data_IF_787612344603
#
_entry.id   IF_787612344603
#
_cell.length_a   1.000
_cell.length_b   1.000
_cell.length_c   1.000
_cell.angle_alpha   90.00
_cell.angle_beta   90.00
_cell.angle_gamma   90.00
#
_symmetry.space_group_name_H-M   'P 1'
#
loop_
_entity.id
_entity.type
_entity.pdbx_description
1 polymer ?
#
# COMPACT_ATOMS: atom_id res chain seq x y z
N UNK A 1 16.29 -2.99 -36.02
CA UNK A 1 17.22 -1.56 -35.27
C UNK A 1 15.64 -1.17 -35.22
N UNK A 2 15.01 -1.08 -36.15
CA UNK A 2 13.38 0.08 -36.64
C UNK A 2 12.45 -0.35 -35.28
N UNK A 3 12.60 -1.64 -34.59
CA UNK A 3 11.35 -1.84 -33.61
C UNK A 3 11.82 -1.70 -32.21
N UNK A 4 13.48 -1.90 -32.24
CA UNK A 4 13.83 -0.93 -31.39
C UNK A 4 14.01 0.79 -30.92
N UNK A 5 14.01 1.10 -31.48
CA UNK A 5 13.55 2.44 -32.40
C UNK A 5 12.18 2.94 -32.24
N UNK A 6 11.41 1.88 -32.25
CA UNK A 6 9.57 2.12 -32.03
C UNK A 6 9.60 1.85 -30.56
N UNK A 7 9.87 1.01 -29.92
CA UNK A 7 9.87 1.02 -28.62
C UNK A 7 10.34 1.91 -27.40
N UNK A 8 11.58 2.44 -28.25
CA UNK A 8 11.89 3.41 -27.42
C UNK A 8 11.52 5.34 -27.10
N UNK A 9 10.46 5.21 -28.66
CA UNK A 9 9.49 6.25 -28.54
C UNK A 9 8.02 6.28 -28.42
N UNK A 10 7.89 4.53 -28.33
CA UNK A 10 6.75 4.78 -28.51
C UNK A 10 6.20 3.72 -26.98
N UNK A 11 4.33 3.86 -26.76
CA UNK A 11 4.35 2.70 -26.05
C UNK A 11 3.23 1.24 -26.94
N UNK A 12 3.30 0.33 -26.60
CA UNK A 12 2.70 -0.78 -27.58
C UNK A 12 1.74 -1.79 -26.52
N UNK A 13 1.08 -2.27 -26.91
CA UNK A 13 0.20 -3.29 -26.01
C UNK A 13 0.60 -4.98 -26.41
N UNK A 14 1.16 -4.83 -27.77
CA UNK A 14 1.91 -6.20 -27.58
C UNK A 14 2.85 -6.27 -28.77
N UNK A 15 4.32 -7.22 -28.72
CA UNK A 15 5.11 -7.02 -29.82
C UNK A 15 4.86 -8.21 -30.07
N UNK A 16 4.72 -8.89 -31.63
CA UNK A 16 4.86 -10.00 -32.35
C UNK A 16 6.51 -10.10 -32.96
N UNK A 17 7.49 -10.65 -32.60
CA UNK A 17 9.32 -10.58 -33.22
C UNK A 17 9.10 -11.87 -33.99
N UNK A 18 9.41 -11.55 -35.03
CA UNK A 18 10.25 -12.90 -35.94
C UNK A 18 11.39 -13.44 -35.31
N UNK A 19 11.96 -14.70 -34.61
CA UNK A 19 13.54 -14.55 -33.94
C UNK A 19 14.27 -14.39 -35.38
N UNK A 20 14.67 -15.09 -36.23
CA UNK A 20 15.65 -14.63 -37.68
C UNK A 20 15.21 -13.28 -38.22
N UNK A 21 16.18 -12.16 -37.91
CA UNK A 21 15.42 -10.97 -38.76
C UNK A 21 16.98 -10.46 -39.39
N UNK A 22 17.24 -9.34 -40.29
CA UNK A 22 18.41 -9.06 -40.75
C UNK A 22 18.63 -8.15 -39.90
N UNK A 23 19.73 -7.93 -39.89
CA UNK A 23 20.77 -6.87 -39.05
C UNK A 23 20.57 -7.33 -37.58
N UNK A 24 19.54 -6.73 -36.75
CA UNK A 24 19.18 -7.48 -35.17
C UNK A 24 18.38 -8.62 -35.41
N UNK A 25 18.66 -9.63 -34.35
CA UNK A 25 17.68 -10.68 -34.13
C UNK A 25 16.56 -10.22 -33.31
N UNK A 26 15.47 -11.37 -33.70
CA UNK A 26 14.51 -10.89 -32.74
C UNK A 26 14.76 -11.20 -31.01
N UNK A 27 16.25 -11.89 -30.65
CA UNK A 27 15.93 -12.03 -29.31
C UNK A 27 16.86 -10.94 -28.82
N UNK A 28 17.62 -9.68 -29.32
CA UNK A 28 18.23 -8.70 -29.18
C UNK A 28 16.57 -7.72 -28.83
N UNK A 29 15.99 -7.93 -29.94
CA UNK A 29 14.37 -7.02 -29.70
C UNK A 29 13.97 -7.75 -28.68
N UNK A 30 13.66 -8.88 -28.07
CA UNK A 30 13.12 -9.61 -26.51
C UNK A 30 13.69 -9.06 -25.18
N UNK A 31 15.41 -8.64 -25.67
CA UNK A 31 16.30 -8.11 -24.89
C UNK A 31 15.86 -6.91 -24.26
N UNK A 32 15.59 -6.02 -25.04
CA UNK A 32 15.65 -4.45 -25.30
C UNK A 32 13.87 -4.13 -24.45
N UNK A 33 13.24 -5.17 -24.83
CA UNK A 33 11.94 -4.50 -24.66
C UNK A 33 11.57 -5.53 -23.24
N UNK A 34 12.22 -6.40 -22.32
CA UNK A 34 12.09 -6.94 -21.21
C UNK A 34 12.87 -5.85 -20.29
N UNK A 35 13.96 -5.32 -21.02
CA UNK A 35 14.48 -4.29 -19.65
C UNK A 35 13.89 -3.12 -20.45
N UNK A 36 13.40 -2.61 -21.24
CA UNK A 36 13.23 -0.85 -21.40
C UNK A 36 10.84 -1.01 -21.13
N UNK A 37 10.56 -1.65 -21.55
CA UNK A 37 9.19 -2.56 -21.57
C UNK A 37 8.47 -3.40 -21.40
N UNK A 38 8.76 -3.68 -19.73
CA UNK A 38 8.69 -4.71 -19.64
C UNK A 38 7.16 -4.98 -19.36
N UNK A 39 6.01 -4.29 -19.24
CA UNK A 39 4.72 -3.83 -19.76
C UNK A 39 4.08 -4.57 -20.64
N UNK A 40 4.94 -4.29 -21.80
CA UNK A 40 4.67 -4.48 -23.21
C UNK A 40 5.16 -6.55 -23.19
N UNK A 41 4.04 -7.57 -23.68
CA UNK A 41 3.86 -8.65 -23.87
C UNK A 41 4.77 -9.06 -25.02
N UNK A 42 5.73 -9.74 -25.02
CA UNK A 42 6.42 -10.07 -26.44
C UNK A 42 6.08 -11.22 -26.53
N UNK A 43 5.47 -11.80 -28.13
CA UNK A 43 5.36 -13.38 -28.63
C UNK A 43 6.52 -13.43 -29.41
N UNK A 44 7.33 -14.62 -29.75
CA UNK A 44 8.07 -14.65 -30.68
C UNK A 44 7.50 -15.33 -31.66
N UNK A 45 7.74 -15.46 -32.40
CA UNK A 45 7.51 -16.12 -33.89
C UNK A 45 8.80 -16.74 -34.79
N UNK A 46 9.24 -17.90 -34.79
CA UNK A 46 9.70 -18.47 -35.33
C UNK A 46 9.69 -19.87 -36.32
N UNK A 47 10.09 -20.06 -37.94
CA UNK A 47 9.94 -20.90 -39.13
C UNK A 47 10.99 -21.97 -38.89
N UNK A 48 11.80 -22.34 -37.50
CA UNK A 48 12.63 -23.47 -37.32
C UNK A 48 11.77 -24.05 -35.68
N UNK A 49 11.23 -24.70 -35.67
CA UNK A 49 11.01 -25.20 -34.58
C UNK A 49 12.33 -26.37 -33.64
N UNK A 50 12.68 -25.06 -33.10
CA UNK A 50 13.86 -25.52 -31.97
C UNK A 50 12.93 -25.34 -30.88
N UNK A 51 13.39 -26.75 -30.16
CA UNK A 51 12.50 -26.82 -28.99
C UNK A 51 13.53 -25.89 -27.94
N UNK A 52 15.06 -25.84 -27.99
CA UNK A 52 15.75 -25.14 -27.33
C UNK A 52 15.74 -23.73 -27.51
N UNK A 53 15.47 -23.19 -28.89
CA UNK A 53 15.11 -21.83 -28.87
C UNK A 53 13.96 -21.54 -28.36
N UNK A 54 13.15 -22.09 -28.49
CA UNK A 54 11.99 -21.19 -28.07
C UNK A 54 11.65 -21.52 -26.10
N UNK A 55 12.47 -22.58 -25.63
CA UNK A 55 12.69 -22.65 -24.19
C UNK A 55 13.68 -21.11 -24.08
N UNK A 56 14.69 -20.93 -24.49
CA UNK A 56 15.07 -19.59 -24.45
C UNK A 56 14.97 -18.55 -24.08
N UNK A 57 14.23 -18.52 -25.54
CA UNK A 57 13.26 -17.26 -25.71
C UNK A 57 11.92 -17.35 -24.23
N UNK A 58 11.45 -17.76 -23.64
CA UNK A 58 10.73 -18.14 -22.80
C UNK A 58 11.49 -17.60 -21.36
N UNK A 59 12.50 -18.36 -21.32
CA UNK A 59 13.73 -17.99 -20.03
C UNK A 59 13.97 -16.80 -19.99
N UNK A 60 13.74 -16.16 -21.06
CA UNK A 60 14.42 -14.16 -20.84
C UNK A 60 13.23 -13.66 -21.08
N UNK A 61 12.08 -13.98 -20.44
CA UNK A 61 11.04 -13.37 -20.28
C UNK A 61 10.24 -13.34 -21.39
N UNK A 62 9.59 -13.93 -22.66
CA UNK A 62 8.79 -14.03 -23.48
C UNK A 62 7.78 -14.46 -23.17
N UNK A 63 6.62 -13.94 -23.56
CA UNK A 63 4.91 -14.08 -23.02
C UNK A 63 4.78 -15.46 -23.79
N UNK A 64 5.30 -15.58 -24.98
CA UNK A 64 4.86 -16.93 -25.42
C UNK A 64 5.87 -17.09 -27.17
N UNK A 65 5.92 -18.46 -27.37
CA UNK A 65 6.53 -18.93 -28.74
C UNK A 65 5.76 -19.78 -29.87
N UNK A 66 5.64 -18.95 -31.10
CA UNK A 66 4.76 -19.46 -32.11
C UNK A 66 5.39 -20.38 -32.99
N UNK A 67 4.87 -21.31 -33.33
CA UNK A 67 6.15 -22.17 -34.94
C UNK A 67 5.02 -21.37 -35.80
N UNK A 68 5.70 -21.01 -37.00
CA UNK A 68 5.54 -21.00 -38.71
C UNK A 68 5.24 -22.56 -39.24
N UNK A 69 4.15 -22.27 -40.27
CA UNK A 69 2.83 -21.20 -40.16
C UNK A 69 2.37 -21.74 -38.66
N UNK A 70 1.87 -20.23 -38.53
CA UNK A 70 0.96 -20.05 -37.09
C UNK A 70 -0.17 -20.66 -37.45
N UNK A 71 -0.97 -21.76 -36.27
CA UNK A 71 -2.24 -21.72 -36.42
C UNK A 71 -2.90 -20.60 -35.68
N UNK A 72 -3.40 -20.08 -37.07
CA UNK A 72 -4.66 -18.43 -36.09
C UNK A 72 -5.31 -19.09 -35.04
N UNK A 73 -6.00 -19.71 -34.88
CA UNK A 73 -6.94 -20.08 -33.23
C UNK A 73 -5.72 -19.89 -32.24
N UNK A 74 -4.55 -20.60 -32.16
CA UNK A 74 -3.80 -20.71 -31.04
C UNK A 74 -3.26 -18.96 -31.21
N UNK A 75 -2.51 -18.69 -32.22
CA UNK A 75 -2.44 -16.74 -32.21
C UNK A 75 -3.10 -16.45 -31.69
N UNK A 76 -4.69 -16.24 -32.09
CA UNK A 76 -5.47 -15.41 -31.87
C UNK A 76 -5.54 -15.44 -29.91
N UNK A 77 -5.71 -16.79 -29.68
CA UNK A 77 -5.55 -17.04 -28.24
C UNK A 77 -4.29 -16.69 -27.58
N UNK A 78 -3.47 -16.78 -27.89
CA UNK A 78 -1.91 -16.11 -27.37
C UNK A 78 -2.10 -14.72 -27.41
N UNK A 79 -2.88 -13.85 -28.47
CA UNK A 79 -2.29 -12.80 -28.11
C UNK A 79 -3.63 -11.93 -27.44
N UNK A 80 -4.73 -12.62 -27.03
CA UNK A 80 -5.85 -12.37 -26.04
C UNK A 80 -5.05 -12.42 -24.79
N UNK A 81 -4.65 -13.54 -24.54
CA UNK A 81 -3.95 -13.70 -23.55
C UNK A 81 -2.68 -12.88 -22.94
N UNK A 82 -2.23 -12.39 -24.30
CA UNK A 82 -0.77 -11.37 -23.90
C UNK A 82 -1.78 -10.49 -23.79
N UNK A 83 -2.62 -10.04 -24.31
CA UNK A 83 -2.93 -8.31 -24.18
C UNK A 83 -3.78 -8.26 -22.87
N UNK A 84 -4.53 -9.22 -22.44
CA UNK A 84 -5.43 -9.29 -20.62
C UNK A 84 -4.61 -9.36 -19.78
N UNK A 85 -3.32 -9.88 -20.18
CA UNK A 85 -1.95 -10.06 -19.11
C UNK A 85 -1.41 -8.29 -19.34
N UNK A 86 -1.24 -7.78 -20.28
CA UNK A 86 -0.45 -6.81 -20.32
C UNK A 86 -1.45 -5.49 -19.41
N UNK A 87 -2.52 -5.77 -19.93
CA UNK A 87 -3.79 -4.97 -19.47
C UNK A 87 -3.91 -4.82 -17.69
N UNK A 88 -3.46 -6.10 -17.12
CA UNK A 88 -3.89 -5.81 -16.08
C UNK A 88 -2.31 -5.49 -15.42
N UNK A 89 -1.48 -6.08 -15.48
CA UNK A 89 0.05 -4.90 -15.40
C UNK A 89 -0.41 -3.61 -15.43
N UNK A 90 -0.79 -2.91 -16.61
CA UNK A 90 -0.45 -1.51 -16.65
C UNK A 90 -2.10 -1.31 -15.75
N UNK A 91 -3.32 -1.65 -15.40
CA UNK A 91 -4.18 -1.73 -13.88
C UNK A 91 -3.12 -1.44 -13.16
N UNK A 92 -2.55 -2.81 -12.39
CA UNK A 92 -2.46 -2.82 -11.24
C UNK A 92 -1.14 -1.72 -11.13
N UNK A 93 -0.35 -1.41 -12.02
CA UNK A 93 0.85 -0.21 -11.74
C UNK A 93 -0.02 1.21 -11.50
N UNK A 94 -1.09 1.36 -12.56
CA UNK A 94 -1.85 2.53 -12.08
C UNK A 94 -2.32 2.94 -10.83
N UNK A 95 -3.14 1.78 -10.51
CA UNK A 95 -3.82 1.51 -9.26
C UNK A 95 -2.41 1.53 -7.76
N UNK A 96 -1.33 0.69 -7.99
CA UNK A 96 -0.01 0.90 -6.92
C UNK A 96 0.21 2.71 -7.05
N UNK A 97 0.42 3.06 -8.05
CA UNK A 97 0.84 4.72 -8.04
C UNK A 97 -0.27 5.71 -7.34
N UNK A 98 -1.83 5.02 -7.54
CA UNK A 98 -2.40 5.83 -6.54
C UNK A 98 -2.57 5.80 -5.16
N UNK A 99 -2.39 4.40 -4.82
CA UNK A 99 -2.10 4.32 -3.67
C UNK A 99 -0.96 4.92 -3.02
N UNK A 100 0.24 4.94 -3.61
CA UNK A 100 1.64 5.71 -3.08
C UNK A 100 1.44 6.80 -2.78
N UNK A 101 0.67 7.91 -4.11
CA UNK A 101 0.49 9.28 -3.85
C UNK A 101 -0.64 9.22 -2.94
N UNK A 102 -1.29 9.07 -2.12
CA UNK A 102 -2.28 9.15 -0.99
C UNK A 102 -1.62 8.91 0.16
N UNK A 103 -0.44 7.95 0.39
CA UNK A 103 0.53 7.58 1.52
C UNK A 103 1.56 8.11 1.69
N UNK A 104 1.95 9.22 0.62
CA UNK A 104 3.18 10.45 0.52
C UNK A 104 3.30 11.17 1.68
N UNK A 105 4.40 10.72 2.60
CA UNK A 105 4.91 11.82 3.86
C UNK A 105 4.96 12.99 3.36
N UNK A 106 4.26 14.20 3.35
CA UNK A 106 4.56 15.45 3.16
C UNK A 106 5.15 16.25 4.13
N UNK A 107 6.12 17.39 3.78
CA UNK A 107 6.75 17.82 5.01
C UNK A 107 7.96 17.23 5.32
N UNK A 108 8.64 18.84 5.53
CA UNK A 108 10.00 18.66 5.76
C UNK A 108 10.36 19.62 7.29
N UNK A 109 9.72 19.15 8.10
CA UNK A 109 10.02 19.04 9.79
C UNK A 109 11.01 18.20 9.82
N UNK A 110 12.25 18.89 10.96
CA UNK A 110 12.89 17.75 11.76
C UNK A 110 12.44 16.90 12.08
N UNK A 111 11.62 16.61 13.33
CA UNK A 111 10.74 15.37 13.88
C UNK A 111 10.21 14.59 12.19
N UNK A 112 9.78 15.10 11.14
CA UNK A 112 9.21 14.50 9.97
C UNK A 112 10.16 13.24 9.79
N UNK A 113 11.35 13.87 9.25
CA UNK A 113 12.76 13.84 8.82
C UNK A 113 13.65 12.53 9.68
N UNK A 114 13.36 12.69 11.50
CA UNK A 114 13.85 11.37 12.35
C UNK A 114 12.84 10.45 11.96
N UNK A 115 11.68 10.50 11.50
CA UNK A 115 10.55 9.32 11.32
C UNK A 115 10.65 9.06 10.20
N UNK A 116 11.19 9.67 8.76
CA UNK A 116 11.76 8.88 7.64
C UNK A 116 13.12 8.36 8.05
N UNK A 117 14.12 8.47 8.65
CA UNK A 117 14.80 7.88 8.84
C UNK A 117 15.14 6.74 9.38
N UNK A 118 14.07 6.92 10.15
CA UNK A 118 13.58 5.45 11.28
C UNK A 118 13.09 4.16 10.69
N UNK A 119 12.09 4.76 9.63
CA UNK A 119 11.19 3.93 8.90
C UNK A 119 12.23 3.47 7.57
N UNK A 120 13.45 4.27 6.88
CA UNK A 120 14.30 3.64 6.11
C UNK A 120 15.70 2.50 7.19
N UNK A 121 16.03 2.32 8.25
CA UNK A 121 16.29 1.91 9.07
C UNK A 121 15.73 0.52 9.34
N UNK A 122 13.96 0.84 9.59
CA UNK A 122 13.43 -0.59 10.10
C UNK A 122 12.73 -1.19 8.95
N UNK A 123 12.44 -0.77 8.04
CA UNK A 123 11.68 -1.08 7.14
C UNK A 123 12.64 -2.33 6.09
N UNK A 124 13.47 -2.77 5.98
CA UNK A 124 14.15 -3.84 5.67
C UNK A 124 14.35 -4.95 6.53
N UNK A 125 14.08 -4.87 7.65
CA UNK A 125 14.01 -5.76 8.72
C UNK A 125 12.38 -6.29 8.78
N UNK A 126 12.49 -7.75 9.46
CA UNK A 126 11.04 -8.26 10.00
C UNK A 126 10.64 -7.63 11.12
N UNK A 127 11.10 -6.45 12.07
CA UNK A 127 10.84 -6.37 13.33
C UNK A 127 9.69 -6.09 13.57
N UNK A 128 9.01 -5.79 14.66
CA UNK A 128 7.76 -5.56 14.96
C UNK A 128 7.76 -3.55 14.87
N UNK A 129 6.99 -2.92 14.82
CA UNK A 129 6.85 -1.51 14.74
C UNK A 129 5.89 -1.32 15.55
N UNK A 130 5.54 -0.75 16.47
CA UNK A 130 4.42 0.20 17.04
C UNK A 130 4.80 1.48 16.98
N UNK A 131 3.59 2.47 16.05
CA UNK A 131 3.23 3.37 16.09
C UNK A 131 2.27 4.12 16.92
N UNK A 132 3.00 5.29 17.44
CA UNK A 132 2.43 6.11 18.85
C UNK A 132 1.87 7.46 18.70
N UNK A 133 1.18 8.03 18.74
CA UNK A 133 0.43 9.46 18.21
C UNK A 133 -0.89 9.38 18.01
N UNK A 134 -1.28 10.80 18.58
CA UNK A 134 -2.68 11.13 18.58
C UNK A 134 -3.36 10.80 17.22
N UNK A 135 -4.83 11.05 17.23
CA UNK A 135 -5.36 10.85 16.19
C UNK A 135 -5.19 12.02 14.97
N UNK A 136 -5.37 11.29 13.52
CA UNK A 136 -5.27 12.06 12.20
C UNK A 136 -3.62 12.47 12.52
N UNK A 137 -2.74 12.29 12.76
CA UNK A 137 -1.62 12.44 12.66
C UNK A 137 -0.29 11.99 11.96
N UNK A 138 -1.15 10.89 11.49
CA UNK A 138 -0.27 10.52 9.66
C UNK A 138 -0.01 8.99 10.30
N UNK A 139 -0.42 8.26 11.16
CA UNK A 139 -0.30 6.51 11.72
C UNK A 139 0.14 5.76 10.73
N UNK A 140 -1.45 5.79 10.06
CA UNK A 140 -1.11 5.15 8.63
C UNK A 140 -0.27 5.25 7.93
N UNK A 141 0.12 6.18 7.53
CA UNK A 141 0.89 6.98 6.53
C UNK A 141 2.31 6.42 6.47
N UNK A 142 3.04 6.38 7.73
CA UNK A 142 4.13 5.77 8.45
C UNK A 142 3.88 4.07 8.46
N UNK A 143 3.03 3.43 8.77
CA UNK A 143 2.80 2.18 8.02
C UNK A 143 3.37 1.85 6.69
N UNK A 144 2.36 1.89 5.89
CA UNK A 144 2.56 1.88 5.04
C UNK A 144 3.68 2.29 4.20
N UNK A 145 4.57 3.30 4.69
CA UNK A 145 5.64 3.62 4.08
C UNK A 145 6.60 2.49 4.57
N UNK A 146 6.69 1.60 5.98
CA UNK A 146 7.41 0.58 6.28
C UNK A 146 6.92 -0.72 5.39
N UNK A 147 5.87 -1.05 4.63
CA UNK A 147 5.86 -1.64 4.31
C UNK A 147 5.86 -1.61 2.63
N UNK A 148 5.87 -0.43 2.21
CA UNK A 148 6.53 0.06 0.89
C UNK A 148 8.03 -0.02 0.29
N UNK A 149 8.88 0.25 1.73
CA UNK A 149 10.12 0.09 1.57
C UNK A 149 10.59 -1.60 2.17
N UNK A 150 9.89 -2.47 2.16
CA UNK A 150 10.65 -3.58 2.78
C UNK A 150 10.85 -4.43 2.13
N UNK A 151 11.49 -5.55 2.31
CA UNK A 151 11.24 -7.14 1.39
C UNK A 151 9.82 -7.60 1.13
N UNK A 152 9.06 -7.21 2.05
CA UNK A 152 7.62 -7.65 1.72
C UNK A 152 6.37 -6.68 0.58
N UNK A 153 7.44 -6.02 -0.04
CA UNK A 153 6.83 -4.70 -0.66
C UNK A 153 5.90 -5.02 -1.60
N UNK A 154 6.12 -6.06 -2.43
CA UNK A 154 5.26 -6.89 -3.03
C UNK A 154 4.13 -7.94 -3.05
N UNK A 155 4.02 -8.22 -1.26
CA UNK A 155 3.09 -9.31 -1.03
C UNK A 155 1.98 -8.08 -0.15
N UNK A 156 0.75 -8.54 0.26
CA UNK A 156 0.18 -8.14 0.96
C UNK A 156 0.14 -7.31 2.16
N UNK A 157 -0.41 -5.86 1.98
CA UNK A 157 -1.08 -5.51 3.35
C UNK A 157 -2.36 -5.46 3.66
N UNK A 158 -2.75 -6.13 5.02
CA UNK A 158 -3.35 -6.16 5.22
C UNK A 158 -4.00 -5.24 6.37
N UNK A 159 -5.06 -4.59 6.37
CA UNK A 159 -5.39 -3.50 7.54
C UNK A 159 -6.45 -4.01 8.05
N UNK A 160 -5.93 -3.38 9.49
CA UNK A 160 -7.26 -3.48 10.61
C UNK A 160 -7.59 -2.41 11.52
N UNK A 161 -8.86 -1.80 11.62
CA UNK A 161 -8.70 -0.67 12.52
C UNK A 161 -9.81 -1.63 13.52
N UNK A 162 -9.30 -2.10 14.77
CA UNK A 162 -9.52 -2.83 15.75
C UNK A 162 -10.78 -2.33 16.44
N UNK A 163 -10.55 -0.71 16.50
CA UNK A 163 -11.87 0.26 17.07
C UNK A 163 -13.28 0.19 16.49
N UNK A 164 -13.50 0.06 14.81
CA UNK A 164 -13.71 0.07 14.36
C UNK A 164 -14.88 -1.69 13.96
N UNK A 165 -14.22 -2.26 14.79
CA UNK A 165 -14.90 -3.67 14.92
C UNK A 165 -15.27 -4.25 16.31
N UNK A 166 -16.73 -4.55 16.26
CA UNK A 166 -17.18 -4.80 17.58
C UNK A 166 -16.40 -6.11 18.11
N UNK A 167 -16.29 -6.01 19.28
CA UNK A 167 -15.38 -6.90 20.56
C UNK A 167 -15.64 -8.05 20.41
N UNK A 168 -16.76 -8.33 20.33
CA UNK A 168 -17.41 -10.04 19.64
C UNK A 168 -16.66 -10.87 17.93
N UNK A 169 -16.77 -9.65 17.11
CA UNK A 169 -16.44 -10.34 16.16
C UNK A 169 -14.77 -9.92 15.84
N UNK A 170 -14.21 -9.03 16.52
CA UNK A 170 -12.82 -9.11 16.40
C UNK A 170 -12.15 -10.27 16.17
N UNK A 171 -12.29 -11.82 17.12
CA UNK A 171 -11.60 -12.53 16.63
C UNK A 171 -12.00 -13.14 15.52
N UNK A 172 -12.89 -13.44 15.36
CA UNK A 172 -13.48 -13.99 13.77
C UNK A 172 -12.81 -13.11 12.82
N UNK A 173 -12.82 -11.85 12.76
CA UNK A 173 -12.06 -11.05 11.66
C UNK A 173 -10.71 -11.35 11.54
N UNK A 174 -9.87 -11.74 12.96
CA UNK A 174 -8.60 -11.49 12.62
C UNK A 174 -8.10 -12.85 12.51
N UNK A 175 -8.65 -13.97 12.76
CA UNK A 175 -8.32 -15.46 12.90
C UNK A 175 -8.87 -16.48 12.24
N UNK A 176 -10.18 -15.89 11.93
CA UNK A 176 -11.64 -16.20 11.01
C UNK A 176 -12.13 -17.30 11.29
N UNK A 177 -12.93 -18.10 11.05
CA UNK A 177 -14.17 -19.06 11.64
C UNK A 177 -14.76 -20.31 10.97
N UNK A 178 -14.75 -21.10 11.24
CA UNK A 178 -15.21 -22.27 10.34
C UNK A 178 -16.66 -22.46 10.68
N UNK A 179 -17.08 -22.78 9.77
CA UNK A 179 -18.83 -23.16 9.71
C UNK A 179 -19.49 -23.40 10.94
N UNK A 180 -20.20 -23.13 11.28
CA UNK A 180 -21.03 -23.45 12.97
C UNK A 180 -20.50 -23.04 14.24
N UNK A 181 -19.45 -22.04 14.05
CA UNK A 181 -18.45 -22.04 15.08
C UNK A 181 -19.65 -20.51 15.64
N UNK A 182 -20.62 -20.07 15.71
CA UNK A 182 -21.45 -19.19 15.93
C UNK A 182 -22.61 -19.36 15.12
N UNK A 183 -24.03 -18.58 15.71
CA UNK A 183 -25.18 -18.54 15.12
C UNK A 183 -24.71 -18.25 13.93
N UNK A 184 -23.93 -17.30 13.06
CA UNK A 184 -24.40 -16.38 12.00
C UNK A 184 -23.20 -17.12 10.94
N UNK A 185 -22.44 -18.18 11.66
CA UNK A 185 -21.18 -18.38 10.88
C UNK A 185 -21.85 -19.69 9.60
N UNK A 186 -22.07 -19.00 8.66
CA UNK A 186 -23.29 -19.84 7.68
C UNK A 186 -21.90 -20.86 6.97
N UNK A 187 -20.48 -20.05 6.51
CA UNK A 187 -19.54 -21.04 5.70
C UNK A 187 -18.48 -20.42 6.28
N UNK A 188 -17.11 -20.88 6.09
CA UNK A 188 -15.51 -21.22 6.20
C UNK A 188 -15.75 -19.48 5.83
N UNK A 189 -14.80 -18.78 7.06
CA UNK A 189 -13.87 -17.55 6.50
C UNK A 189 -12.91 -17.05 6.77
N UNK A 190 -11.78 -16.98 5.95
CA UNK A 190 -10.00 -16.60 6.11
C UNK A 190 -10.36 -15.61 7.16
N UNK A 191 -9.15 -15.67 8.26
CA UNK A 191 -8.93 -14.21 9.35
C UNK A 191 -7.83 -13.72 8.71
N UNK A 192 -8.13 -12.37 8.94
CA UNK A 192 -6.98 -11.38 8.50
C UNK A 192 -5.34 -11.39 8.54
N UNK A 193 -4.63 -12.57 9.62
CA UNK A 193 -3.87 -13.04 9.60
C UNK A 193 -3.24 -14.18 8.47
N UNK A 194 -4.03 -14.76 8.15
CA UNK A 194 -4.45 -15.80 7.35
C UNK A 194 -4.02 -15.41 5.58
N UNK A 195 -5.19 -13.86 5.34
CA UNK A 195 -4.74 -13.22 4.42
C UNK A 195 -3.95 -12.35 4.41
N UNK A 196 -3.20 -12.33 5.46
CA UNK A 196 -1.74 -11.36 5.48
C UNK A 196 -0.43 -12.37 5.21
N UNK A 197 -0.84 -13.54 4.59
CA UNK A 197 0.33 -14.58 4.51
C UNK A 197 1.59 -14.13 4.00
N UNK A 198 3.14 -14.18 4.31
CA UNK A 198 3.93 -13.76 3.42
C UNK A 198 4.08 -12.16 3.12
N UNK A 199 3.11 -11.51 4.08
CA UNK A 199 2.79 -10.09 3.59
C UNK A 199 3.33 -9.23 5.22
N UNK A 200 1.95 -8.38 5.40
CA UNK A 200 2.03 -7.46 6.31
C UNK A 200 0.80 -6.95 7.08
N UNK A 201 0.55 -6.98 8.60
CA UNK A 201 -0.55 -7.15 8.64
C UNK A 201 -0.49 -5.61 9.84
N UNK A 202 -1.28 -4.89 9.16
CA UNK A 202 -1.35 -3.43 10.01
C UNK A 202 -2.30 -3.45 11.17
N UNK A 203 -2.02 -3.38 12.39
CA UNK A 203 -3.33 -3.42 13.34
C UNK A 203 -3.31 -1.83 13.84
N UNK A 204 -4.47 -1.32 13.45
CA UNK A 204 -4.61 0.21 13.92
C UNK A 204 -5.73 0.23 15.41
N UNK A 205 -5.55 0.91 15.83
CA UNK A 205 -5.80 1.26 17.52
C UNK A 205 -5.88 -0.05 17.81
N UNK A 206 -4.71 -1.10 17.91
CA UNK A 206 -4.60 -2.21 19.21
C UNK A 206 -5.02 -1.82 20.16
N UNK A 207 -5.04 -0.21 20.74
CA UNK A 207 -5.35 -0.42 22.35
C UNK A 207 -6.79 0.03 22.29
N UNK A 208 -7.40 -0.39 21.64
CA UNK A 208 -8.87 -0.83 21.69
C UNK A 208 -9.71 -2.12 21.59
N UNK A 209 -8.42 -2.99 21.31
CA UNK A 209 -9.07 -3.93 21.25
C UNK A 209 -9.01 -5.09 22.88
N UNK A 210 -9.78 -5.97 22.94
CA UNK A 210 -10.70 -6.70 24.05
C UNK A 210 -9.26 -7.86 24.18
N UNK A 211 -9.20 -7.73 25.90
CA UNK A 211 -8.29 -8.52 26.25
C UNK A 211 -8.22 -9.95 25.77
N UNK A 212 -9.11 -10.76 25.33
CA UNK A 212 -9.56 -11.94 25.27
C UNK A 212 -8.57 -12.28 23.34
N UNK A 213 -8.93 -10.81 22.79
CA UNK A 213 -8.24 -10.91 21.65
C UNK A 213 -6.89 -10.46 21.28
N UNK A 214 -6.40 -9.60 22.50
CA UNK A 214 -5.03 -9.43 22.78
C UNK A 214 -4.33 -10.66 23.21
N UNK A 215 -4.71 -11.63 23.57
CA UNK A 215 -4.19 -12.54 23.64
C UNK A 215 -4.18 -13.48 22.80
N UNK A 216 -5.31 -13.90 22.26
CA UNK A 216 -5.11 -14.53 21.05
C UNK A 216 -4.13 -14.36 19.68
N UNK A 217 -3.58 -12.88 19.80
CA UNK A 217 -2.86 -11.35 18.58
C UNK A 217 -1.53 -12.33 19.57
N UNK A 218 -1.43 -12.26 21.05
CA UNK A 218 0.09 -12.41 21.59
C UNK A 218 0.54 -13.77 21.17
N UNK A 219 -0.38 -15.05 21.25
CA UNK A 219 -0.05 -16.27 21.05
C UNK A 219 0.34 -16.18 19.43
N UNK A 220 -0.37 -15.61 18.26
CA UNK A 220 -0.08 -15.85 16.98
C UNK A 220 1.54 -14.99 16.58
N UNK A 221 1.87 -14.16 17.41
CA UNK A 221 3.27 -13.58 17.75
C UNK A 221 4.00 -14.47 18.00
N UNK A 222 4.11 -15.24 18.56
CA UNK A 222 5.04 -15.89 19.82
C UNK A 222 5.13 -17.34 18.82
N UNK A 223 4.37 -17.78 18.31
CA UNK A 223 3.94 -19.59 17.67
C UNK A 223 4.42 -19.51 16.18
N UNK A 224 3.71 -17.92 15.65
CA UNK A 224 3.42 -18.04 14.15
C UNK A 224 2.62 -18.99 13.44
N UNK A 225 1.68 -19.20 14.45
CA UNK A 225 0.40 -20.15 14.17
C UNK A 225 -1.07 -18.99 14.44
N UNK A 226 -2.33 -19.71 13.65
CA UNK A 226 -3.53 -19.30 14.20
C UNK A 226 -4.52 -20.12 14.17
N UNK A 227 -4.94 -20.09 15.01
CA UNK A 227 -6.15 -21.03 15.25
C UNK A 227 -7.88 -20.53 14.86
N UNK A 228 -8.32 -20.92 14.13
CA UNK A 228 -9.81 -19.91 13.32
C UNK A 228 -10.97 -20.49 14.70
N UNK A 229 -11.84 -19.32 14.74
CA UNK A 229 -13.08 -19.74 15.56
C UNK A 229 -13.62 -21.01 15.44
N UNK A 230 -13.94 -22.07 16.56
CA UNK A 230 -14.37 -22.99 16.03
C UNK A 230 -13.89 -24.32 15.40
N UNK A 231 -12.41 -23.79 15.03
CA UNK A 231 -11.35 -24.78 14.71
C UNK A 231 -10.57 -25.61 16.06
N UNK A 232 -10.18 -26.47 15.71
CA UNK A 232 -9.19 -27.67 16.48
C UNK A 232 -7.51 -27.70 16.46
N UNK A 233 -7.84 -26.87 14.86
CA UNK A 233 -6.24 -27.30 13.77
C UNK A 233 -5.76 -25.68 13.74
N UNK A 234 -4.63 -25.81 14.06
CA UNK A 234 -3.80 -24.27 13.71
C UNK A 234 -3.27 -24.44 12.33
N UNK A 235 -3.50 -22.94 12.15
CA UNK A 235 -2.03 -22.50 10.88
C UNK A 235 -1.32 -21.65 10.51
N UNK A 236 -0.30 -22.12 10.16
CA UNK A 236 1.02 -21.35 10.40
C UNK A 236 0.62 -20.31 9.38
N UNK A 237 1.40 -18.71 9.97
CA UNK A 237 1.38 -17.98 9.43
C UNK A 237 2.78 -17.14 9.43
N UNK A 238 3.19 -16.87 8.20
CA UNK A 238 4.35 -15.75 8.59
C UNK A 238 3.63 -14.50 8.05
N UNK A 239 3.49 -13.65 9.46
CA UNK A 239 3.13 -12.29 8.96
C UNK A 239 3.70 -11.34 9.70
N UNK A 240 4.38 -9.96 8.92
CA UNK A 240 5.09 -9.08 9.75
C UNK A 240 4.29 -8.55 10.39
N UNK A 241 3.81 -8.26 11.22
CA UNK A 241 3.07 -7.14 11.98
C UNK A 241 3.59 -5.70 12.68
N UNK A 242 2.92 -4.94 12.36
CA UNK A 242 3.12 -3.04 12.46
C UNK A 242 1.52 -3.09 13.36
N UNK A 243 2.11 -2.62 14.31
CA UNK A 243 0.49 -1.95 15.13
C UNK A 243 0.88 -0.46 15.76
N UNK A 244 -0.91 0.41 15.73
CA UNK A 244 -0.89 1.97 15.41
C UNK A 244 -1.46 1.92 16.87
N UNK A 245 -1.15 3.05 18.05
CA UNK A 245 -2.36 3.57 18.92
C UNK A 245 -2.31 4.98 19.32
N UNK A 246 -3.41 5.58 19.18
CA UNK A 246 -3.54 7.17 20.09
C UNK A 246 -3.10 6.88 21.46
N UNK A 247 -3.98 5.80 22.28
CA UNK A 247 -3.24 5.77 23.65
C UNK A 247 -2.42 5.26 24.10
N UNK A 248 -2.47 5.97 25.45
CA UNK A 248 -1.11 6.14 25.84
C UNK A 248 -1.29 4.12 27.15
N UNK A 249 -0.45 3.73 25.63
CA UNK A 249 -0.62 1.57 26.31
C UNK A 249 -0.17 1.89 27.72
N UNK A 250 1.46 2.62 28.54
CA UNK A 250 1.28 2.15 29.86
C UNK A 250 0.55 2.63 30.66
N UNK A 251 -0.41 3.28 30.69
CA UNK A 251 -1.83 4.06 31.39
C UNK A 251 -2.90 2.84 31.36
N UNK A 252 -3.20 1.99 30.12
CA UNK A 252 -3.96 1.34 29.65
C UNK A 252 -3.59 0.11 30.14
N UNK A 253 -2.31 -0.22 30.49
CA UNK A 253 -1.27 -1.67 31.05
C UNK A 253 -1.92 -1.02 32.77
N UNK A 254 -1.19 -0.23 33.29
CA UNK A 254 -1.73 0.24 34.62
C UNK A 254 -3.13 0.25 35.23
N UNK A 255 -3.97 -0.06 34.39
CA UNK A 255 -5.60 0.19 34.12
C UNK A 255 -6.04 -1.25 34.34
N UNK A 256 -5.56 -2.05 33.56
CA UNK A 256 -5.46 -3.56 33.23
C UNK A 256 -6.29 -3.75 32.14
N UNK A 257 -6.34 -2.75 31.32
CA UNK A 257 -7.10 -2.54 29.96
C UNK A 257 -6.10 -3.12 28.75
N UNK A 258 -4.98 -3.04 28.66
CA UNK A 258 -3.84 -3.65 27.74
C UNK A 258 -2.87 -4.59 28.26
N UNK A 259 -2.48 -5.71 28.33
CA UNK A 259 -1.26 -6.98 28.72
C UNK A 259 -0.27 -6.09 28.74
N UNK A 260 0.68 -6.37 29.59
CA UNK A 260 1.95 -6.09 29.34
C UNK A 260 2.86 -6.68 28.41
N UNK A 261 2.74 -8.46 28.28
CA UNK A 261 3.41 -9.10 27.31
C UNK A 261 2.67 -8.65 26.22
N UNK A 262 2.16 -8.76 25.19
CA UNK A 262 1.83 -7.90 24.54
C UNK A 262 2.26 -6.36 23.95
N UNK A 263 2.44 -5.95 25.10
CA UNK A 263 2.87 -4.80 24.46
C UNK A 263 4.54 -4.91 24.47
N UNK A 264 5.59 -5.76 24.97
CA UNK A 264 6.59 -6.18 24.97
C UNK A 264 6.79 -6.73 23.74
N UNK A 265 5.91 -7.50 23.29
CA UNK A 265 5.60 -8.16 22.01
C UNK A 265 5.45 -7.15 20.71
N UNK A 266 5.01 -6.26 20.78
CA UNK A 266 4.84 -5.35 19.78
C UNK A 266 5.79 -3.86 19.64
N UNK A 267 6.54 -3.49 21.16
CA UNK A 267 6.98 -2.67 20.90
C UNK A 267 8.99 -2.71 20.53
N UNK A 268 8.90 -3.87 19.78
CA UNK A 268 10.56 -4.05 19.53
C UNK A 268 11.13 -2.36 19.20
N UNK A 269 10.16 -2.09 18.11
CA UNK A 269 10.65 -0.77 17.84
C UNK A 269 9.56 0.36 17.67
N UNK A 270 9.80 1.26 18.27
CA UNK A 270 8.53 2.78 18.96
C UNK A 270 8.70 3.79 17.79
N UNK A 271 7.85 4.26 16.86
CA UNK A 271 7.76 5.31 16.34
C UNK A 271 6.70 6.01 17.16
N UNK A 272 7.52 7.51 17.22
CA UNK A 272 5.98 8.41 17.82
C UNK A 272 6.03 9.73 16.67
N UNK A 273 4.86 9.46 16.65
CA UNK A 273 4.41 10.39 15.19
C UNK A 273 3.83 11.26 16.12
N UNK A 274 4.04 12.53 16.18
CA UNK A 274 3.69 14.11 16.66
C UNK A 274 2.39 14.53 16.31
N UNK A 275 1.50 15.06 17.36
CA UNK A 275 0.58 16.02 16.39
C UNK A 275 1.42 17.25 15.30
N UNK A 276 0.18 17.81 14.60
CA UNK A 276 0.82 18.79 14.09
C UNK A 276 1.05 20.33 14.55
N UNK A 277 0.48 20.56 15.78
CA UNK A 277 0.74 21.37 16.54
C UNK A 277 2.12 21.42 16.82
N UNK A 278 2.83 20.52 16.61
CA UNK A 278 4.36 20.45 17.07
C UNK A 278 5.52 20.03 15.72
N UNK A 279 4.53 20.07 14.40
CA UNK A 279 5.21 20.66 13.63
C UNK A 279 4.68 21.32 12.20
N UNK A 280 4.49 22.89 12.87
CA UNK A 280 3.41 23.28 12.11
C UNK A 280 4.14 23.93 10.60
N UNK A 281 5.39 23.99 10.84
CA UNK A 281 6.54 24.05 9.53
C UNK A 281 5.69 23.14 8.58
N UNK A 282 4.90 21.95 8.32
CA UNK A 282 4.57 21.12 7.70
C UNK A 282 3.10 21.72 6.95
N UNK A 283 2.67 22.64 7.74
CA UNK A 283 1.27 22.77 7.20
C UNK A 283 1.19 23.79 5.39
N UNK A 284 1.75 24.14 5.31
CA UNK A 284 1.98 24.98 3.63
C UNK A 284 1.89 23.57 3.15
N UNK A 285 2.99 22.99 3.07
CA UNK A 285 3.43 21.50 2.18
C UNK A 285 2.08 21.10 2.33
N UNK A 286 1.71 20.31 3.69
CA UNK A 286 0.20 19.61 3.50
C UNK A 286 -0.71 20.31 2.83
N UNK A 287 -1.18 21.62 2.94
CA UNK A 287 -2.44 22.33 2.01
C UNK A 287 -1.95 22.56 0.80
N UNK A 288 -0.73 22.86 0.31
CA UNK A 288 -0.72 22.48 -0.85
C UNK A 288 -0.91 20.93 -1.64
N UNK A 289 -0.57 20.05 -0.69
CA UNK A 289 -0.59 18.95 -1.29
C UNK A 289 -2.07 18.17 -1.46
N UNK A 290 -3.11 19.06 -0.77
CA UNK A 290 -3.85 18.74 -0.43
C UNK A 290 -5.22 19.12 -1.86
N UNK A 291 -4.65 20.17 -1.65
CA UNK A 291 -5.26 21.16 -2.40
C UNK A 291 -4.88 20.85 -4.66
N UNK A 292 -3.48 19.99 -4.63
CA UNK A 292 -3.41 19.29 -5.47
C UNK A 292 -3.88 18.16 -5.49
N UNK A 293 -4.27 17.49 -4.91
CA UNK A 293 -5.41 16.41 -4.56
C UNK A 293 -6.83 16.40 -5.25
N UNK A 294 -7.34 17.21 -4.40
CA UNK A 294 -8.52 17.64 -4.86
C UNK A 294 -8.99 18.05 -6.21
N UNK A 295 -7.60 19.44 -6.75
CA UNK A 295 -7.56 19.07 -8.37
C UNK A 295 -7.42 17.86 -9.14
N UNK A 296 -6.90 17.34 -8.59
CA UNK A 296 -6.69 16.04 -9.52
C UNK A 296 -7.86 15.24 -9.50
N UNK A 297 -8.32 14.78 -8.36
CA UNK A 297 -9.11 13.44 -8.32
C UNK A 297 -10.66 13.81 -8.15
N UNK A 298 -10.67 15.18 -7.92
CA UNK A 298 -12.55 15.84 -7.58
C UNK A 298 -12.72 16.69 -8.52
N UNK A 299 -11.52 17.46 -9.17
CA UNK A 299 -12.24 18.14 -10.56
C UNK A 299 -12.42 19.43 -10.19
N UNK A 300 -12.14 19.71 -9.17
CA UNK A 300 -11.79 21.40 -9.06
C UNK A 300 -11.14 22.11 -9.35
N UNK A 301 -11.45 23.44 -9.95
CA UNK A 301 -10.56 23.77 -10.16
C UNK A 301 -8.84 24.37 -9.32
N UNK A 302 -7.81 24.60 -9.84
CA UNK A 302 -6.72 24.11 -8.99
C UNK A 302 -6.53 25.94 -8.15
N UNK A 303 -6.69 25.97 -6.99
CA UNK A 303 -6.72 27.31 -6.08
C UNK A 303 -5.34 27.69 -5.27
N UNK A 304 -4.98 28.83 -5.34
CA UNK A 304 -4.03 29.24 -4.41
C UNK A 304 -3.86 29.41 -3.09
N UNK A 305 -3.28 29.05 -2.53
CA UNK A 305 -3.44 29.95 -1.23
C UNK A 305 -2.36 31.18 -0.88
N UNK A 306 -2.96 32.49 -0.44
CA UNK A 306 -2.04 33.87 -0.28
C UNK A 306 -1.01 33.10 0.66
N UNK A 307 0.60 33.93 0.94
CA UNK A 307 1.12 34.01 1.75
C UNK A 307 0.10 34.48 3.31
N UNK A 308 -0.20 34.91 3.09
CA UNK A 308 -0.88 35.30 4.95
C UNK A 308 -2.05 33.95 5.08
N UNK A 309 -2.93 33.63 4.03
CA UNK A 309 -3.67 32.47 4.50
C UNK A 309 -2.69 31.53 4.90
N UNK A 310 -1.59 31.21 4.31
CA UNK A 310 -0.91 30.16 4.97
C UNK A 310 0.04 30.30 6.26
N UNK A 311 -0.01 32.05 6.30
CA UNK A 311 0.20 32.07 8.11
C UNK A 311 -0.78 32.00 8.72
N UNK A 312 -1.96 32.49 8.85
CA UNK A 312 -3.19 32.04 9.46
C UNK A 312 -3.69 30.66 9.54
N UNK A 313 -3.12 29.67 8.63
CA UNK A 313 -3.43 28.04 8.98
C UNK A 313 -2.10 27.82 10.17
N UNK A 314 -1.08 28.36 9.69
CA UNK A 314 0.12 28.01 10.82
C UNK A 314 0.01 28.76 12.28
N UNK A 315 -0.96 29.23 11.96
CA UNK A 315 -1.35 30.12 13.38
C UNK A 315 -2.39 29.45 14.55
N UNK A 316 -2.97 28.77 13.86
CA UNK A 316 -4.08 27.71 14.38
C UNK A 316 -3.61 26.70 15.31
N UNK A 317 -4.61 26.43 15.83
CA UNK A 317 -4.62 24.90 16.56
C UNK A 317 -5.23 24.02 15.55
N UNK A 318 -4.46 22.76 15.93
CA UNK A 318 -4.77 21.39 14.95
C UNK A 318 -5.46 20.36 15.90
N UNK A 319 -6.24 20.44 16.81
CA UNK A 319 -6.50 18.93 17.80
C UNK A 319 -6.74 17.89 16.67
N UNK A 320 -7.49 17.86 15.58
CA UNK A 320 -7.69 16.62 14.93
C UNK A 320 -6.31 16.54 13.39
N UNK A 321 -5.94 17.26 13.97
CA UNK A 321 -4.35 17.33 13.41
C UNK A 321 -4.48 17.34 11.47
N UNK A 322 -3.59 16.28 11.00
CA UNK A 322 -3.69 16.35 9.27
C UNK A 322 -5.48 16.12 8.83
N UNK A 323 -5.93 15.16 9.57
CA UNK A 323 -7.22 14.81 9.38
C UNK A 323 -7.98 15.84 9.30
N UNK A 324 -8.02 16.99 10.38
CA UNK A 324 -8.62 18.00 10.51
C UNK A 324 -8.58 19.23 9.16
N UNK A 325 -6.75 19.40 9.20
CA UNK A 325 -6.15 20.38 7.99
C UNK A 325 -7.06 19.82 6.85
N UNK A 326 -6.76 18.64 6.46
CA UNK A 326 -7.68 18.36 5.02
C UNK A 326 -8.85 18.52 5.16
N UNK A 327 -9.74 18.53 5.97
CA UNK A 327 -11.24 18.99 5.80
C UNK A 327 -11.24 19.98 5.95
N UNK A 328 -10.86 21.16 6.31
CA UNK A 328 -10.70 22.24 6.02
C UNK A 328 -9.97 22.93 4.70
N UNK A 329 -9.08 22.50 3.89
CA UNK A 329 -8.59 22.44 2.92
C UNK A 329 -9.61 22.49 1.91
N UNK A 330 -10.48 21.25 1.97
CA UNK A 330 -11.66 21.00 1.03
C UNK A 330 -13.03 22.02 1.38
N UNK A 331 -12.76 22.08 2.53
CA UNK A 331 -13.94 23.54 2.87
C UNK A 331 -13.78 24.74 1.98
N UNK A 332 -12.44 24.68 1.95
CA UNK A 332 -12.15 26.14 1.22
C UNK A 332 -12.12 25.96 0.31
N UNK A 333 -11.78 25.28 -0.90
CA UNK A 333 -11.85 24.70 -2.34
C UNK A 333 -13.41 24.71 -2.49
N UNK A 334 -14.15 24.55 -1.95
CA UNK A 334 -15.11 24.00 -2.27
C UNK A 334 -15.62 25.81 -1.79
N UNK A 335 -15.60 26.42 -1.24
CA UNK A 335 -16.37 28.05 -0.32
C UNK A 335 -15.68 28.59 -0.89
N UNK A 336 -13.95 29.07 -1.49
CA UNK A 336 -14.29 30.70 -1.51
C UNK A 336 -13.85 30.28 -2.80
N UNK A 337 -13.24 31.73 -3.13
CA UNK A 337 -12.57 31.84 -5.31
C UNK A 337 -11.16 31.12 -5.50
N UNK A 338 -10.81 31.75 -6.50
CA UNK A 338 -9.28 30.87 -7.32
C UNK A 338 -8.16 31.08 -6.51
N UNK A 339 -8.25 32.30 -5.47
CA UNK A 339 -7.33 32.18 -4.48
C UNK A 339 -7.99 32.50 -2.89
N UNK A 340 -7.31 31.54 -2.29
CA UNK A 340 -8.03 31.28 -0.71
C UNK A 340 -7.14 32.80 0.35
N UNK A 341 -7.49 33.35 0.72
CA UNK A 341 -7.24 34.44 1.85
C UNK A 341 -7.19 34.22 2.81
N UNK A 342 -6.80 35.17 3.77
CA UNK A 342 -6.44 35.25 5.10
C UNK A 342 -8.06 35.54 5.80
N UNK A 343 -9.01 35.94 5.52
CA UNK A 343 -9.83 36.31 5.75
C UNK A 343 -11.14 34.77 5.52
N UNK A 344 -10.81 34.20 4.80
CA UNK A 344 -11.61 32.70 4.55
C UNK A 344 -10.91 31.70 5.54
N UNK A 345 -9.49 31.97 5.74
CA UNK A 345 -9.29 31.07 7.12
C UNK A 345 -10.34 31.41 8.58
N UNK A 346 -10.06 32.47 8.83
CA UNK A 346 -11.02 32.76 9.50
C UNK A 346 -12.13 32.44 10.09
N UNK A 347 -13.13 32.45 8.73
CA UNK A 347 -14.73 32.54 8.39
C UNK A 347 -14.79 30.92 8.49
N UNK A 348 -13.73 30.11 7.72
CA UNK A 348 -14.16 28.53 7.22
C UNK A 348 -13.15 27.80 7.50
N UNK A 349 -12.24 27.92 8.43
CA UNK A 349 -11.24 27.13 9.06
C UNK A 349 -11.33 27.03 10.69
#
# INVERSE_FOLDING_TARGET
QEAIDALAVGTFDLVLCDIKMPLKDGIEVLDYAVAHAPETPVVMISGHGDLDTAVSCLRKGAFDYIAKPPDLNRLVQTIRQALDRGRLVAENKTLRKKITSKYQMVGDSAALEDIRQMVDKVAPTDARVLITGPNGSGKEIVAHRIHESSARARMPLVEVNCAAIPSELIESELFGHTKGAFTSAVKDRKGKFELAHEGTLFLDEIGDMSLSAQAKVLRALQENTITPVGADKSIAVNVRVLAATNKDLEKEMAEGRFREDLYHRLSVIVIKVPGLDHRKEDIPALASHFGGLLSSESGFPAKKFSPAALQALQARSWSGNIRQLRNVVERLFILCGNTIEAEDIERYA
#
